data_IF_061875443731
#
_entry.id   IF_061875443731
#
_cell.length_a   1.000
_cell.length_b   1.000
_cell.length_c   1.000
_cell.angle_alpha   90.00
_cell.angle_beta   90.00
_cell.angle_gamma   90.00
#
_symmetry.space_group_name_H-M   'P 1'
#
loop_
_entity.id
_entity.type
_entity.pdbx_description
1 polymer ?
#
# COMPACT_ATOMS: atom_id res chain seq x y z
N UNK A 1 -57.08 -56.45 -5.03
CA UNK A 1 -57.02 -54.97 -5.02
C UNK A 1 -55.25 -54.58 -5.07
N UNK A 2 -55.30 -54.21 -6.15
CA UNK A 2 -53.97 -53.48 -6.86
C UNK A 2 -52.25 -53.50 -6.11
N UNK A 3 -51.72 -53.99 -6.91
CA UNK A 3 -50.04 -53.18 -6.54
C UNK A 3 -49.90 -52.19 -6.86
N UNK A 4 -48.78 -51.39 -6.77
CA UNK A 4 -47.47 -50.45 -7.46
C UNK A 4 -47.29 -49.14 -6.69
N UNK A 5 -46.32 -49.22 -6.12
CA UNK A 5 -44.63 -48.71 -7.06
C UNK A 5 -44.94 -47.58 -6.98
N UNK A 6 -43.71 -46.25 -6.66
CA UNK A 6 -42.78 -45.76 -8.01
C UNK A 6 -42.88 -44.36 -7.17
N UNK A 7 -41.26 -44.07 -7.15
CA UNK A 7 -40.42 -42.49 -7.18
C UNK A 7 -40.60 -41.23 -7.62
N UNK A 8 -39.91 -40.52 -6.93
CA UNK A 8 -39.22 -39.39 -6.94
C UNK A 8 -39.51 -38.54 -8.67
N UNK A 9 -39.58 -37.16 -8.02
CA UNK A 9 -39.01 -35.84 -8.68
C UNK A 9 -38.40 -35.10 -8.31
N UNK A 10 -37.26 -34.78 -8.31
CA UNK A 10 -36.88 -33.53 -7.75
C UNK A 10 -36.75 -32.13 -8.55
N UNK A 11 -36.62 -31.13 -7.90
CA UNK A 11 -36.67 -29.69 -8.64
C UNK A 11 -37.05 -28.40 -8.22
N UNK A 12 -35.70 -27.73 -7.33
CA UNK A 12 -35.51 -26.32 -7.64
C UNK A 12 -36.45 -25.33 -7.17
N UNK A 13 -35.69 -24.22 -6.54
CA UNK A 13 -35.21 -22.72 -6.24
C UNK A 13 -36.44 -21.60 -6.59
N UNK A 14 -36.63 -20.93 -5.76
CA UNK A 14 -36.27 -19.45 -5.85
C UNK A 14 -36.26 -18.86 -4.37
N UNK A 15 -34.74 -18.14 -4.32
CA UNK A 15 -34.55 -16.95 -3.34
C UNK A 15 -35.66 -15.21 -3.45
N UNK A 16 -35.73 -15.25 -2.22
CA UNK A 16 -36.11 -13.83 -2.18
C UNK A 16 -35.87 -13.03 -0.92
N UNK A 17 -35.47 -12.44 -0.27
CA UNK A 17 -35.51 -11.22 0.47
C UNK A 17 -35.10 -11.56 1.78
N UNK A 18 -34.53 -11.21 2.77
CA UNK A 18 -34.06 -10.42 4.24
C UNK A 18 -34.02 -9.07 3.92
N UNK A 19 -35.26 -8.19 4.34
CA UNK A 19 -34.92 -7.02 4.91
C UNK A 19 -33.66 -6.67 5.24
N UNK A 20 -32.59 -5.33 5.36
CA UNK A 20 -31.80 -4.49 5.70
C UNK A 20 -32.63 -3.36 6.58
N UNK A 21 -32.58 -3.13 7.55
CA UNK A 21 -32.76 -1.84 8.20
C UNK A 21 -32.21 -0.73 8.28
N UNK A 22 -32.34 0.14 7.54
CA UNK A 22 -31.86 1.62 7.50
C UNK A 22 -32.19 2.26 8.56
N UNK A 23 -30.92 3.19 9.12
CA UNK A 23 -30.68 3.82 9.96
C UNK A 23 -30.30 4.91 8.68
N UNK A 24 -31.19 5.78 8.75
CA UNK A 24 -31.86 7.27 8.35
C UNK A 24 -31.06 8.35 8.82
N UNK A 25 -29.87 9.00 8.89
CA UNK A 25 -29.22 10.31 9.36
C UNK A 25 -29.48 11.26 8.45
N UNK A 26 -30.41 12.53 8.91
CA UNK A 26 -30.95 13.04 8.22
C UNK A 26 -29.69 14.32 7.59
N UNK A 27 -29.44 14.49 6.11
CA UNK A 27 -28.71 15.72 5.69
C UNK A 27 -29.62 16.88 5.11
N UNK A 28 -29.56 17.50 5.15
CA UNK A 28 -30.36 18.71 5.07
C UNK A 28 -30.08 19.23 3.34
N UNK A 29 -30.82 18.89 2.40
CA UNK A 29 -30.80 19.48 1.25
C UNK A 29 -31.02 21.03 1.47
N UNK A 30 -30.05 21.79 1.08
CA UNK A 30 -30.59 23.16 0.59
C UNK A 30 -29.76 23.40 -0.66
N UNK A 31 -29.48 23.98 -1.62
CA UNK A 31 -28.65 24.57 -2.36
C UNK A 31 -27.44 24.18 -2.71
N UNK A 32 -26.66 23.07 -3.56
CA UNK A 32 -25.56 23.63 -4.55
C UNK A 32 -26.04 23.86 -5.86
N UNK A 33 -25.74 24.78 -6.98
CA UNK A 33 -26.44 24.83 -8.11
C UNK A 33 -25.12 24.33 -8.83
N UNK A 34 -25.71 23.44 -9.85
CA UNK A 34 -25.06 22.81 -10.60
C UNK A 34 -23.92 23.11 -11.16
N UNK A 35 -23.00 22.55 -11.18
CA UNK A 35 -21.83 22.10 -11.98
C UNK A 35 -20.33 20.77 -11.44
N UNK A 36 -21.44 20.14 -10.46
CA UNK A 36 -20.71 19.05 -10.30
C UNK A 36 -20.84 17.97 -11.03
N UNK A 37 -19.72 17.65 -11.55
CA UNK A 37 -19.96 15.79 -12.22
C UNK A 37 -18.99 15.29 -11.28
N UNK A 38 -19.90 14.91 -10.55
CA UNK A 38 -19.61 14.09 -9.34
C UNK A 38 -19.24 12.96 -9.41
N UNK A 39 -17.58 12.59 -9.46
CA UNK A 39 -16.82 11.12 -9.96
C UNK A 39 -17.52 10.33 -8.53
N UNK A 40 -18.12 9.29 -9.47
CA UNK A 40 -18.44 8.41 -8.41
C UNK A 40 -17.78 7.36 -7.45
N UNK A 41 -18.06 7.35 -6.14
CA UNK A 41 -17.23 7.20 -5.30
C UNK A 41 -16.31 5.57 -5.45
N UNK A 42 -17.45 5.16 -6.37
CA UNK A 42 -16.92 3.75 -7.52
C UNK A 42 -15.84 3.86 -8.32
N UNK A 43 -15.10 5.22 -8.63
CA UNK A 43 -14.13 5.62 -9.78
C UNK A 43 -12.75 5.48 -8.47
N UNK A 44 -12.80 5.77 -7.54
CA UNK A 44 -11.68 5.44 -6.54
C UNK A 44 -11.80 3.96 -5.86
N UNK A 45 -12.08 2.87 -6.08
CA UNK A 45 -11.55 1.46 -6.06
C UNK A 45 -10.55 1.46 -6.49
N UNK A 46 -9.90 0.94 -5.39
CA UNK A 46 -8.40 0.18 -5.95
C UNK A 46 -8.60 -1.59 -5.66
N UNK A 47 -8.29 -2.33 -6.83
CA UNK A 47 -8.27 -3.71 -6.72
C UNK A 47 -6.94 -3.95 -6.75
N UNK A 48 -6.81 -4.75 -5.79
CA UNK A 48 -4.75 -5.38 -5.58
C UNK A 48 -5.19 -6.78 -5.38
N UNK A 49 -4.18 -7.59 -6.05
CA UNK A 49 -3.58 -8.97 -5.64
C UNK A 49 -2.94 -9.41 -4.87
N UNK A 50 -2.46 -9.93 -3.40
CA UNK A 50 -1.95 -10.21 -2.61
C UNK A 50 -1.06 -11.72 -2.87
N UNK A 51 0.03 -11.89 -3.00
CA UNK A 51 0.36 -13.46 -3.23
C UNK A 51 1.30 -13.63 -1.98
N UNK A 52 1.01 -14.52 -1.48
CA UNK A 52 1.97 -15.08 -0.58
C UNK A 52 2.53 -16.61 -0.49
N UNK A 53 3.71 -16.64 -0.57
CA UNK A 53 4.26 -17.92 -0.75
C UNK A 53 4.54 -18.48 0.43
N UNK A 54 4.23 -19.32 1.28
CA UNK A 54 4.76 -20.25 2.47
C UNK A 54 5.80 -21.25 1.40
N UNK A 55 7.23 -21.06 2.39
CA UNK A 55 8.79 -21.95 2.16
C UNK A 55 8.92 -22.97 2.90
N UNK A 56 9.46 -22.57 3.95
CA UNK A 56 9.57 -23.27 4.86
C UNK A 56 9.34 -22.63 6.73
N UNK A 57 9.25 -23.75 7.51
CA UNK A 57 9.08 -22.94 9.29
C UNK A 57 10.30 -23.34 9.61
N UNK A 58 10.67 -23.52 10.59
CA UNK A 58 11.72 -23.60 11.78
C UNK A 58 11.09 -23.51 13.39
N UNK A 59 12.09 -23.89 14.10
CA UNK A 59 11.96 -23.97 15.36
C UNK A 59 10.69 -25.00 16.06
N UNK A 60 10.20 -26.24 15.73
CA UNK A 60 9.68 -26.88 15.46
C UNK A 60 9.86 -28.22 16.31
N UNK A 61 11.25 -27.99 16.81
CA UNK A 61 12.21 -29.19 17.48
C UNK A 61 11.63 -29.75 18.89
N UNK A 62 10.28 -29.06 19.06
CA UNK A 62 9.44 -29.78 20.94
C UNK A 62 8.37 -30.26 19.59
N UNK A 63 7.92 -30.79 18.74
CA UNK A 63 7.25 -31.87 18.18
C UNK A 63 7.91 -32.74 17.52
N UNK A 64 7.54 -34.06 17.82
CA UNK A 64 8.01 -34.92 17.15
C UNK A 64 8.01 -34.78 15.58
N UNK A 65 8.96 -35.68 15.24
CA UNK A 65 9.56 -35.07 13.46
C UNK A 65 8.60 -35.69 12.90
N UNK A 66 7.65 -37.25 13.00
CA UNK A 66 6.46 -37.63 12.24
C UNK A 66 5.33 -37.18 12.37
N UNK A 67 5.20 -35.88 12.90
CA UNK A 67 4.32 -35.38 13.20
C UNK A 67 3.77 -34.56 11.42
N UNK A 68 2.51 -34.58 11.49
CA UNK A 68 2.10 -33.70 10.31
C UNK A 68 1.46 -32.43 10.41
N UNK A 69 2.21 -31.66 10.04
CA UNK A 69 1.53 -29.81 10.33
C UNK A 69 1.33 -28.89 8.50
N UNK A 70 0.68 -27.92 8.34
CA UNK A 70 0.32 -27.25 7.84
C UNK A 70 -0.06 -25.73 8.03
N UNK A 71 0.11 -24.94 7.31
CA UNK A 71 -0.43 -23.62 7.52
C UNK A 71 -1.49 -23.16 6.94
N UNK A 72 -2.10 -22.42 7.33
CA UNK A 72 -3.48 -21.84 6.70
C UNK A 72 -3.15 -20.05 6.72
N UNK A 73 -3.44 -19.66 5.81
CA UNK A 73 -2.94 -18.23 4.93
C UNK A 73 -4.46 -17.69 4.86
N UNK A 74 -4.48 -15.99 5.25
CA UNK A 74 -6.10 -15.56 5.52
C UNK A 74 -5.85 -14.20 5.12
N UNK A 75 -6.38 -13.64 4.29
CA UNK A 75 -6.24 -12.04 3.80
C UNK A 75 -7.29 -11.51 4.36
N UNK A 76 -7.05 -10.41 5.47
CA UNK A 76 -8.52 -9.86 5.99
C UNK A 76 -9.27 -10.22 6.48
N UNK A 77 -9.80 -11.80 6.71
CA UNK A 77 -10.58 -12.69 7.19
C UNK A 77 -11.46 -13.21 5.99
N UNK A 78 -10.98 -12.93 4.92
CA UNK A 78 -11.40 -13.86 4.02
C UNK A 78 -11.21 -15.40 3.61
N UNK A 79 -11.41 -15.63 2.33
CA UNK A 79 -11.02 -16.79 2.66
C UNK A 79 -9.66 -17.67 2.61
N UNK A 80 -9.91 -18.64 3.29
CA UNK A 80 -8.35 -19.25 3.94
C UNK A 80 -7.94 -20.14 2.79
N UNK A 81 -6.69 -20.07 2.62
CA UNK A 81 -5.69 -21.07 1.80
C UNK A 81 -5.11 -21.67 2.67
N UNK A 82 -4.94 -23.39 2.68
CA UNK A 82 -4.32 -24.44 3.13
C UNK A 82 -3.39 -24.69 2.37
N UNK A 83 -2.31 -24.66 2.98
CA UNK A 83 -1.12 -25.64 2.40
C UNK A 83 -0.82 -26.75 2.26
N UNK A 84 -0.55 -27.61 1.45
CA UNK A 84 -0.18 -29.03 1.65
C UNK A 84 0.19 -29.55 2.93
N UNK A 85 0.34 -30.45 3.37
CA UNK A 85 0.67 -31.51 4.31
C UNK A 85 2.32 -31.72 4.18
N UNK A 86 2.91 -31.12 5.25
CA UNK A 86 4.39 -31.46 5.46
C UNK A 86 4.79 -32.32 7.35
N UNK A 87 5.58 -32.97 6.89
CA UNK A 87 6.54 -33.80 8.38
C UNK A 87 6.93 -32.52 9.08
N UNK A 88 6.75 -32.74 10.50
CA UNK A 88 7.43 -31.52 11.36
C UNK A 88 8.71 -31.66 11.23
N UNK A 89 9.74 -32.62 11.12
CA UNK A 89 10.93 -32.73 10.47
C UNK A 89 11.46 -32.29 9.49
N UNK A 90 10.79 -32.02 8.38
CA UNK A 90 11.04 -31.40 7.14
C UNK A 90 9.95 -30.41 6.93
N UNK A 91 9.66 -29.47 7.40
CA UNK A 91 8.53 -28.15 6.94
C UNK A 91 8.86 -27.46 6.26
N UNK A 92 8.80 -27.96 5.24
CA UNK A 92 9.22 -27.23 3.52
C UNK A 92 7.78 -27.11 2.88
N UNK A 93 7.53 -26.17 2.21
CA UNK A 93 6.51 -25.79 1.39
C UNK A 93 6.55 -24.96 0.12
N UNK A 94 5.89 -24.77 -1.08
CA UNK A 94 6.21 -23.57 -1.60
C UNK A 94 4.75 -23.16 -2.52
N UNK A 95 3.83 -23.73 -1.69
CA UNK A 95 2.60 -23.13 -1.97
C UNK A 95 2.52 -21.12 -1.78
N UNK A 96 1.80 -21.36 -3.24
CA UNK A 96 1.17 -20.12 -3.52
C UNK A 96 -0.10 -19.83 -3.38
N UNK A 97 -0.40 -19.07 -2.42
CA UNK A 97 -1.44 -18.19 -2.41
C UNK A 97 -1.86 -16.91 -2.79
N UNK A 98 -2.83 -16.92 -3.73
CA UNK A 98 -3.55 -15.43 -4.54
C UNK A 98 -4.28 -15.08 -3.95
N UNK A 99 -4.71 -13.85 -3.22
CA UNK A 99 -6.04 -12.85 -2.81
C UNK A 99 -6.07 -11.61 -3.33
N UNK A 100 -7.50 -11.73 -4.16
CA UNK A 100 -7.97 -10.52 -4.47
C UNK A 100 -8.31 -9.89 -3.14
N UNK A 101 -7.98 -7.95 -2.77
CA UNK A 101 -8.30 -7.35 -1.72
C UNK A 101 -8.54 -6.30 -2.91
N UNK A 102 -9.26 -5.27 -2.13
CA UNK A 102 -9.45 -3.89 -2.10
C UNK A 102 -9.44 -3.39 -1.21
N UNK A 103 -8.77 -3.52 -0.50
CA UNK A 103 -8.21 -2.60 0.72
C UNK A 103 -6.46 -2.39 0.63
N UNK A 104 -6.24 -0.75 0.61
CA UNK A 104 -5.07 -0.85 0.00
C UNK A 104 -3.75 -1.22 1.78
N UNK A 105 -4.64 -1.40 2.79
CA UNK A 105 -3.85 -2.15 4.16
C UNK A 105 -4.06 -3.00 4.30
N UNK A 106 -3.85 -4.03 3.83
CA UNK A 106 -4.94 -5.10 3.98
C UNK A 106 -3.74 -5.85 5.37
N UNK A 107 -4.76 -6.78 6.01
CA UNK A 107 -3.53 -7.28 7.19
C UNK A 107 -3.83 -8.92 7.01
N UNK A 108 -2.38 -9.55 6.38
CA UNK A 108 -2.22 -11.29 6.11
C UNK A 108 -2.24 -11.21 7.67
N UNK A 109 -3.10 -12.81 7.78
CA UNK A 109 -2.52 -14.18 9.11
C UNK A 109 -2.48 -15.02 8.66
N UNK A 110 -1.09 -15.54 8.96
CA UNK A 110 -0.49 -16.85 8.56
C UNK A 110 -0.49 -17.67 10.10
N UNK A 111 -1.16 -18.71 9.85
CA UNK A 111 -1.13 -19.40 11.41
C UNK A 111 -0.88 -21.04 10.58
N UNK A 112 0.08 -21.78 11.69
CA UNK A 112 0.70 -22.66 11.94
C UNK A 112 -0.03 -23.45 12.82
N UNK A 113 -0.41 -24.97 11.90
CA UNK A 113 -1.15 -25.77 12.74
C UNK A 113 -0.46 -27.26 12.83
N UNK A 114 -0.57 -28.26 14.01
CA UNK A 114 -0.20 -29.81 13.93
C UNK A 114 -1.76 -30.77 13.42
N UNK A 115 -1.94 -31.35 12.37
CA UNK A 115 -2.49 -32.70 12.62
C UNK A 115 -2.60 -33.24 13.51
N UNK A 116 -3.79 -33.68 14.28
CA UNK A 116 -3.67 -34.66 15.43
C UNK A 116 -4.93 -35.70 14.93
N UNK A 117 -4.45 -36.91 14.97
CA UNK A 117 -5.87 -38.06 14.26
C UNK A 117 -6.92 -38.41 15.02
N UNK A 118 -7.05 -37.44 16.09
CA UNK A 118 -7.98 -37.93 16.80
C UNK A 118 -9.06 -36.90 17.71
N UNK A 119 -8.78 -35.89 16.81
CA UNK A 119 -9.60 -34.89 16.85
C UNK A 119 -10.18 -33.48 15.80
N UNK A 120 -11.43 -33.73 15.65
CA UNK A 120 -12.43 -32.85 14.28
C UNK A 120 -11.83 -31.35 14.24
N UNK A 121 -11.65 -30.97 15.52
CA UNK A 121 -11.36 -29.54 16.00
C UNK A 121 -9.63 -28.44 15.67
N UNK A 122 -9.90 -27.86 14.12
CA UNK A 122 -8.72 -27.65 13.36
C UNK A 122 -8.33 -26.44 14.69
N UNK A 123 -8.97 -25.65 15.16
CA UNK A 123 -8.59 -24.53 16.08
C UNK A 123 -7.59 -25.13 17.51
N UNK A 124 -7.56 -26.36 17.74
CA UNK A 124 -7.03 -26.55 19.35
C UNK A 124 -5.49 -26.69 19.34
N UNK A 125 -5.20 -26.92 17.98
CA UNK A 125 -3.92 -27.61 17.31
C UNK A 125 -2.68 -26.41 16.56
N UNK A 126 -2.75 -25.58 17.23
CA UNK A 126 -2.35 -23.70 16.40
C UNK A 126 -1.36 -23.77 17.51
N UNK A 127 -0.10 -24.24 16.55
CA UNK A 127 1.43 -24.02 17.15
C UNK A 127 1.79 -22.54 17.28
N UNK A 128 1.63 -21.41 16.28
CA UNK A 128 1.73 -20.23 16.21
C UNK A 128 0.82 -19.30 15.07
N UNK A 129 0.95 -18.27 15.27
CA UNK A 129 0.54 -17.29 14.88
C UNK A 129 1.62 -16.12 13.92
N UNK A 130 1.03 -15.17 12.99
CA UNK A 130 1.59 -14.25 12.53
C UNK A 130 0.41 -13.65 11.93
N UNK A 131 0.52 -11.81 12.14
CA UNK A 131 -0.12 -11.37 11.91
C UNK A 131 0.23 -9.88 11.79
N UNK A 132 0.55 -9.51 10.08
CA UNK A 132 1.06 -8.42 9.48
C UNK A 132 0.60 -7.26 8.86
N UNK A 133 0.51 -6.56 8.94
CA UNK A 133 -0.48 -5.54 7.69
C UNK A 133 0.54 -4.70 6.72
N UNK A 134 0.48 -5.00 5.47
CA UNK A 134 1.00 -5.19 4.63
C UNK A 134 0.67 -3.51 3.86
N UNK A 135 1.40 -3.10 2.59
CA UNK A 135 0.99 -1.67 1.65
C UNK A 135 1.45 -2.52 0.02
N UNK A 136 1.10 -1.51 -0.92
CA UNK A 136 1.70 -1.84 -2.27
C UNK A 136 2.56 -1.95 -2.48
N UNK A 137 3.42 -1.31 -1.53
CA UNK A 137 5.06 -1.32 -1.61
C UNK A 137 5.92 -2.72 -0.72
N UNK A 138 4.80 -3.13 -0.59
CA UNK A 138 5.70 -4.91 0.24
C UNK A 138 6.21 -5.63 -0.71
N UNK A 139 7.25 -5.38 -0.69
CA UNK A 139 7.89 -6.85 -1.45
C UNK A 139 9.20 -7.42 -0.56
N UNK A 140 8.45 -8.48 -0.59
CA UNK A 140 9.64 -9.21 0.65
C UNK A 140 10.01 -10.73 0.50
N UNK A 141 10.96 -11.44 -0.40
CA UNK A 141 11.56 -12.50 -0.43
C UNK A 141 11.91 -12.80 0.33
N UNK A 142 12.11 -14.59 0.67
CA UNK A 142 12.67 -15.27 1.60
C UNK A 142 12.62 -15.24 2.73
N UNK A 143 11.84 -13.85 3.20
CA UNK A 143 11.57 -13.25 4.48
C UNK A 143 11.48 -14.48 5.35
N UNK A 144 12.61 -14.20 6.71
CA UNK A 144 12.02 -14.98 7.83
C UNK A 144 11.53 -13.50 9.02
N UNK A 145 10.62 -14.43 9.40
CA UNK A 145 9.37 -13.73 10.68
C UNK A 145 8.90 -15.03 11.46
N UNK A 146 9.56 -13.85 12.70
CA UNK A 146 9.02 -15.15 13.92
C UNK A 146 7.33 -14.93 13.79
N UNK A 147 6.91 -16.07 14.61
CA UNK A 147 5.72 -16.34 14.92
C UNK A 147 5.13 -16.50 16.17
N UNK A 148 4.48 -15.70 16.71
CA UNK A 148 3.98 -15.47 18.08
C UNK A 148 2.98 -17.07 18.26
N UNK A 149 3.69 -17.74 19.41
CA UNK A 149 3.56 -19.15 19.84
C UNK A 149 2.48 -19.05 20.38
N UNK A 150 1.64 -20.25 20.27
CA UNK A 150 0.37 -20.83 21.14
C UNK A 150 1.53 -21.08 22.41
N UNK A 151 0.04 -21.19 23.67
CA UNK A 151 0.64 -21.51 24.85
C UNK A 151 0.94 -23.10 25.27
N UNK A 152 1.84 -23.78 23.63
CA UNK A 152 2.30 -24.67 23.81
C UNK A 152 3.61 -25.65 23.74
N UNK A 153 4.35 -24.14 22.92
CA UNK A 153 5.75 -24.16 22.17
C UNK A 153 7.11 -24.29 22.93
N UNK A 154 7.69 -25.34 23.20
CA UNK A 154 9.08 -24.55 24.09
C UNK A 154 10.02 -23.51 23.80
N UNK A 155 10.56 -22.80 24.81
CA UNK A 155 11.41 -21.86 24.84
C UNK A 155 11.88 -21.42 23.32
N UNK A 156 12.37 -22.18 22.07
CA UNK A 156 12.97 -22.06 21.14
C UNK A 156 12.24 -20.94 19.91
N UNK A 157 12.38 -19.78 19.10
CA UNK A 157 11.72 -18.71 18.59
C UNK A 157 11.32 -19.94 17.19
N UNK A 158 9.89 -19.80 17.38
CA UNK A 158 8.97 -20.32 15.92
C UNK A 158 9.18 -19.46 14.94
N UNK A 159 10.07 -19.77 13.41
CA UNK A 159 10.20 -18.25 12.58
C UNK A 159 9.36 -19.13 10.75
N UNK A 160 8.82 -18.30 10.30
CA UNK A 160 8.55 -18.62 9.26
C UNK A 160 9.38 -18.25 7.97
N UNK A 161 9.73 -18.73 6.97
CA UNK A 161 10.29 -18.11 5.71
C UNK A 161 9.08 -18.04 4.72
N UNK A 162 8.47 -16.77 4.07
CA UNK A 162 7.93 -16.08 3.31
C UNK A 162 8.01 -15.39 2.24
N UNK A 163 7.36 -15.46 1.26
CA UNK A 163 7.30 -14.42 -0.01
C UNK A 163 6.18 -13.81 0.32
N UNK A 164 6.25 -12.57 0.36
CA UNK A 164 4.80 -11.47 0.27
C UNK A 164 5.04 -10.59 -0.75
N UNK A 165 4.27 -10.16 -2.01
CA UNK A 165 3.87 -8.98 -2.88
C UNK A 165 2.57 -8.68 -3.18
N UNK A 166 2.56 -7.80 -3.01
CA UNK A 166 1.51 -7.38 -3.34
C UNK A 166 1.30 -6.83 -5.08
N UNK A 167 0.35 -6.58 -5.45
CA UNK A 167 0.65 -6.30 -6.72
C UNK A 167 0.23 -4.37 -6.81
N UNK A 168 0.50 -3.87 -7.52
CA UNK A 168 0.12 -2.35 -7.36
C UNK A 168 -0.14 -2.20 -8.56
N UNK A 169 -2.22 -1.66 -8.80
CA UNK A 169 -2.73 -1.61 -9.98
C UNK A 169 -2.34 -0.18 -10.38
N UNK A 170 -2.75 -0.14 -11.83
CA UNK A 170 -2.60 0.33 -12.97
C UNK A 170 -2.89 2.26 -12.44
N UNK A 171 -3.66 2.18 -11.76
CA UNK A 171 -4.47 3.16 -11.55
C UNK A 171 -4.39 3.83 -10.09
N UNK A 172 -3.16 3.29 -9.03
CA UNK A 172 -2.37 3.95 -7.91
C UNK A 172 -0.97 4.29 -8.77
N UNK A 173 -0.87 5.72 -8.43
CA UNK A 173 0.26 6.49 -8.71
C UNK A 173 1.41 6.51 -7.91
N UNK A 174 0.62 6.88 -6.57
CA UNK A 174 2.10 6.79 -5.58
C UNK A 174 0.88 6.43 -4.36
N UNK A 175 1.72 5.74 -3.51
CA UNK A 175 0.79 5.13 -1.78
C UNK A 175 2.35 5.62 -0.98
N UNK A 176 1.99 5.67 0.29
CA UNK A 176 2.81 6.04 1.40
C UNK A 176 1.98 6.61 2.58
N UNK A 177 3.18 6.86 3.77
CA UNK A 177 2.48 7.24 4.77
C UNK A 177 3.56 8.98 4.81
N UNK A 178 2.08 9.20 4.92
CA UNK A 178 2.41 11.38 4.63
C UNK A 178 2.48 12.05 6.11
N UNK A 179 2.83 13.10 5.83
CA UNK A 179 2.16 14.29 6.73
C UNK A 179 1.42 15.14 5.89
N UNK A 180 0.36 15.74 6.30
CA UNK A 180 -0.57 16.45 5.37
C UNK A 180 -1.23 17.58 5.74
N UNK A 181 -1.27 18.77 5.69
CA UNK A 181 -2.23 19.80 6.04
C UNK A 181 -2.62 20.68 5.13
N UNK A 182 -4.10 20.66 5.04
CA UNK A 182 -3.95 21.76 4.22
C UNK A 182 -5.36 22.89 5.05
N UNK A 183 -5.85 23.52 4.03
CA UNK A 183 -6.97 25.08 4.84
C UNK A 183 -8.72 24.32 4.67
N UNK A 184 -8.80 23.03 3.36
CA UNK A 184 -10.31 23.00 3.29
C UNK A 184 -9.80 21.28 3.33
N UNK A 185 -9.27 20.62 3.30
CA UNK A 185 -9.01 19.46 3.45
C UNK A 185 -7.64 18.65 4.27
N UNK A 186 -7.54 17.54 5.33
CA UNK A 186 -6.66 17.12 6.21
C UNK A 186 -5.87 18.48 7.12
N UNK A 187 -6.96 19.01 7.76
CA UNK A 187 -7.20 20.31 8.55
C UNK A 187 -6.00 20.15 10.03
N UNK A 188 -5.87 18.88 10.21
CA UNK A 188 -4.81 18.75 11.38
C UNK A 188 -3.56 18.09 10.58
N UNK A 189 -2.29 18.78 10.68
CA UNK A 189 -1.27 17.68 10.80
C UNK A 189 -0.84 16.74 11.35
N UNK A 190 -1.09 15.39 10.94
CA UNK A 190 -0.79 13.87 11.15
C UNK A 190 -0.49 13.31 10.42
N UNK A 191 -0.01 12.32 10.58
CA UNK A 191 0.95 10.92 9.62
C UNK A 191 0.03 10.30 9.50
N UNK A 192 -0.65 10.19 8.20
CA UNK A 192 -2.07 9.10 7.64
C UNK A 192 -1.36 8.50 6.60
N UNK A 193 -1.94 7.73 5.72
CA UNK A 193 -1.93 6.48 4.64
C UNK A 193 -2.56 7.49 3.68
N UNK A 194 -1.84 8.17 2.33
CA UNK A 194 -2.21 8.63 1.05
C UNK A 194 -2.13 7.63 0.19
N UNK A 195 -2.88 7.47 -0.92
CA UNK A 195 -2.92 7.15 -2.29
C UNK A 195 -3.29 8.17 -3.37
N UNK A 196 -2.39 8.37 -4.38
CA UNK A 196 -2.28 9.12 -5.47
C UNK A 196 -3.35 8.42 -6.28
N UNK A 197 -4.19 8.80 -6.90
CA UNK A 197 -4.89 7.76 -7.89
C UNK A 197 -5.53 7.96 -9.28
N UNK A 198 -5.21 7.74 -10.32
CA UNK A 198 -5.73 8.35 -11.25
C UNK A 198 -7.00 7.63 -12.02
N UNK A 199 -7.50 8.69 -12.15
CA UNK A 199 -9.53 8.11 -12.32
C UNK A 199 -9.70 8.23 -13.71
N UNK A 200 -8.99 8.49 -14.37
CA UNK A 200 -9.42 8.77 -15.96
C UNK A 200 -7.68 9.52 -16.53
N UNK A 201 -7.88 9.83 -17.88
CA UNK A 201 -6.43 10.54 -18.32
C UNK A 201 -6.26 11.70 -17.82
N UNK A 202 -6.98 12.57 -17.18
CA UNK A 202 -7.21 13.84 -17.04
C UNK A 202 -7.49 13.86 -15.54
N UNK A 203 -8.38 12.79 -14.77
CA UNK A 203 -8.39 13.23 -13.57
C UNK A 203 -7.80 12.53 -12.93
N UNK A 204 -7.51 13.07 -11.96
CA UNK A 204 -6.15 12.69 -10.66
C UNK A 204 -6.65 13.34 -9.29
N UNK A 205 -7.02 11.95 -8.25
CA UNK A 205 -6.95 12.53 -7.07
C UNK A 205 -5.69 11.92 -5.74
N UNK A 206 -5.94 12.83 -4.84
CA UNK A 206 -4.94 12.43 -3.61
C UNK A 206 -6.08 12.03 -2.30
N UNK A 207 -6.10 10.61 -2.44
CA UNK A 207 -6.94 9.81 -1.62
C UNK A 207 -5.89 9.51 -0.24
N UNK A 208 -7.09 10.05 0.68
CA UNK A 208 -6.77 9.48 2.53
C UNK A 208 -7.06 8.51 2.56
N UNK A 209 -6.37 7.19 3.18
CA UNK A 209 -6.52 5.70 3.18
C UNK A 209 -6.80 5.44 5.24
N UNK A 210 -7.99 4.32 5.84
CA UNK A 210 -7.84 4.22 7.06
C UNK A 210 -7.54 2.47 6.79
N UNK A 211 -7.03 2.16 7.65
CA UNK A 211 -7.09 0.81 7.99
C UNK A 211 -8.58 0.21 7.75
N UNK A 212 -8.26 -1.27 7.07
CA UNK A 212 -9.80 -1.51 7.31
C UNK A 212 -10.64 -1.49 6.23
N UNK A 213 -10.41 -0.25 5.98
CA UNK A 213 -11.87 0.24 4.94
C UNK A 213 -11.04 1.18 3.25
N UNK A 214 -11.86 0.04 2.41
CA UNK A 214 -11.61 0.03 0.84
C UNK A 214 -11.60 1.59 0.37
N UNK A 215 -12.90 2.36 0.97
CA UNK A 215 -13.01 3.02 0.51
C UNK A 215 -12.02 4.39 1.21
N UNK A 216 -11.57 5.79 0.25
CA UNK A 216 -10.59 6.94 0.65
C UNK A 216 -12.03 7.70 2.01
N UNK A 217 -10.98 8.08 2.91
CA UNK A 217 -12.17 8.80 4.04
C UNK A 217 -12.04 10.09 3.83
N UNK A 218 -11.02 10.63 2.81
CA UNK A 218 -11.28 12.29 2.48
C UNK A 218 -10.10 12.20 1.62
N UNK A 219 -10.91 13.02 0.33
CA UNK A 219 -10.24 13.21 -1.28
C UNK A 219 -9.54 14.88 -1.59
N UNK A 220 -9.16 14.62 -2.08
CA UNK A 220 -8.98 16.03 -2.66
C UNK A 220 -8.18 15.81 -4.21
N UNK A 221 -8.74 16.41 -5.05
CA UNK A 221 -8.77 16.45 -6.62
C UNK A 221 -7.79 17.51 -7.18
N UNK A 222 -6.81 16.91 -8.25
CA UNK A 222 -5.59 17.69 -8.60
C UNK A 222 -6.14 18.54 -9.78
N UNK A 223 -7.24 18.51 -10.27
CA UNK A 223 -7.56 19.83 -10.86
C UNK A 223 -7.14 21.16 -10.58
N UNK A 224 -6.73 21.98 -11.47
CA UNK A 224 -6.14 23.51 -11.53
C UNK A 224 -5.14 23.46 -10.17
N UNK A 225 -4.17 22.47 -9.49
CA UNK A 225 -3.20 22.22 -9.24
C UNK A 225 -1.80 22.67 -9.12
N UNK A 226 -1.17 23.17 -8.76
CA UNK A 226 0.36 22.60 -8.88
C UNK A 226 1.41 22.27 -7.83
N UNK A 227 2.51 21.57 -7.96
CA UNK A 227 3.49 20.74 -7.10
C UNK A 227 4.89 21.46 -7.23
N UNK A 228 5.15 21.92 -5.66
CA UNK A 228 6.80 22.45 -5.63
C UNK A 228 7.31 22.01 -4.19
N UNK A 229 8.65 22.37 -4.62
CA UNK A 229 9.39 21.46 -3.33
C UNK A 229 9.40 22.98 -2.25
N UNK A 230 9.04 22.38 -0.72
CA UNK A 230 9.27 23.49 0.28
C UNK A 230 10.26 23.60 1.37
N UNK A 231 11.06 24.27 1.71
CA UNK A 231 11.81 24.22 3.00
C UNK A 231 11.00 23.94 3.94
N UNK A 232 11.47 23.49 5.04
CA UNK A 232 11.06 23.25 6.29
C UNK A 232 10.65 24.48 6.64
N UNK A 233 9.45 24.57 7.52
CA UNK A 233 8.63 25.94 7.93
C UNK A 233 9.39 26.18 9.48
N UNK A 234 10.23 27.21 9.40
CA UNK A 234 10.91 27.44 10.90
C UNK A 234 10.06 27.32 11.94
N UNK A 235 8.97 27.99 11.41
CA UNK A 235 7.87 28.34 12.95
C UNK A 235 7.09 26.81 13.06
N UNK A 236 7.27 25.97 12.39
CA UNK A 236 6.97 25.18 13.06
C UNK A 236 8.12 23.29 12.98
N UNK A 237 8.43 23.48 14.02
CA UNK A 237 8.85 21.98 13.85
C UNK A 237 7.80 20.95 14.10
N UNK A 238 7.35 20.79 13.00
CA UNK A 238 6.37 19.83 12.94
C UNK A 238 7.01 18.19 13.36
N UNK A 239 7.25 18.20 15.06
CA UNK A 239 7.91 17.15 14.91
C UNK A 239 8.48 15.88 14.32
N UNK A 240 7.71 15.40 13.13
CA UNK A 240 7.82 14.37 12.50
C UNK A 240 7.95 14.07 10.97
N UNK A 241 8.12 15.53 10.40
CA UNK A 241 8.22 15.12 8.71
C UNK A 241 9.45 15.93 8.73
N UNK A 242 10.41 15.18 7.70
CA UNK A 242 11.79 15.87 7.30
C UNK A 242 11.60 16.69 5.85
N UNK A 243 11.37 16.31 4.82
CA UNK A 243 11.25 16.39 3.58
C UNK A 243 9.98 17.08 3.49
N UNK A 244 9.67 18.55 2.68
CA UNK A 244 8.33 19.33 2.50
C UNK A 244 8.38 19.52 0.93
N UNK A 245 6.80 19.26 0.40
CA UNK A 245 6.71 19.70 -0.77
C UNK A 245 4.73 20.21 -0.29
N UNK A 246 4.96 21.30 -1.34
CA UNK A 246 2.99 22.23 -1.37
C UNK A 246 2.41 21.88 -2.84
N UNK A 247 1.22 21.60 -2.45
CA UNK A 247 0.27 21.96 -3.57
C UNK A 247 -0.47 22.68 -3.34
N UNK A 248 -0.62 23.58 -4.26
CA UNK A 248 -0.96 24.91 -4.67
C UNK A 248 -2.10 25.13 -5.80
N UNK A 249 -3.06 25.79 -5.17
CA UNK A 249 -3.87 25.97 -6.14
C UNK A 249 -4.23 27.69 -5.65
N UNK A 250 -5.35 28.20 -6.83
CA UNK A 250 -5.63 29.57 -6.29
C UNK A 250 -6.78 29.46 -4.85
N UNK A 251 -6.09 30.09 -4.17
CA UNK A 251 -6.61 30.27 -2.68
C UNK A 251 -6.55 29.00 -1.75
N UNK A 252 -6.10 28.06 -2.43
CA UNK A 252 -5.56 26.89 -1.82
C UNK A 252 -4.43 25.86 -1.20
N UNK A 253 -4.14 26.23 -0.34
CA UNK A 253 -2.55 25.24 -0.07
C UNK A 253 -2.63 23.89 0.84
N UNK A 254 -1.96 23.10 -0.04
CA UNK A 254 -1.48 21.88 1.00
C UNK A 254 -0.24 21.43 1.41
N UNK A 255 0.36 21.62 2.64
CA UNK A 255 1.66 21.37 2.70
C UNK A 255 1.85 19.87 2.78
N UNK A 256 2.75 18.82 2.03
CA UNK A 256 2.89 17.79 2.70
C UNK A 256 4.53 17.39 3.24
N UNK A 257 4.78 16.55 3.72
CA UNK A 257 6.15 15.86 4.54
C UNK A 257 6.08 14.46 4.56
N UNK A 258 7.32 14.10 3.66
CA UNK A 258 7.73 12.65 4.04
C UNK A 258 9.00 12.64 5.23
N UNK A 259 9.37 11.00 5.56
CA UNK A 259 10.22 10.74 6.04
C UNK A 259 11.71 10.80 5.33
N UNK A 260 11.72 10.47 3.91
CA UNK A 260 12.29 10.65 3.91
C UNK A 260 12.50 10.97 2.13
N UNK A 261 14.01 11.89 1.68
CA UNK A 261 14.03 12.41 0.51
C UNK A 261 13.40 11.94 -0.71
N UNK A 262 14.06 11.05 -1.02
CA UNK A 262 13.46 9.49 -1.89
C UNK A 262 11.97 9.44 -2.60
N UNK A 263 11.20 9.46 -1.45
CA UNK A 263 9.75 9.40 -1.30
C UNK A 263 9.48 11.21 -1.46
N UNK A 264 9.45 11.81 -1.07
CA UNK A 264 9.22 12.99 -1.68
C UNK A 264 9.62 13.71 -2.86
N UNK A 265 10.92 12.92 -3.41
CA UNK A 265 11.14 13.16 -4.87
C UNK A 265 9.95 12.50 -5.72
N UNK A 266 9.72 11.40 -5.16
CA UNK A 266 8.86 10.54 -5.86
C UNK A 266 7.02 10.83 -6.30
N UNK A 267 6.83 11.39 -4.79
CA UNK A 267 5.79 12.29 -4.89
C UNK A 267 5.81 13.56 -5.32
N UNK A 268 6.62 14.90 -5.54
CA UNK A 268 6.43 15.49 -6.53
C UNK A 268 6.88 15.10 -8.24
N UNK A 269 7.74 14.19 -8.67
CA UNK A 269 7.53 13.89 -9.87
C UNK A 269 6.00 13.24 -10.06
N UNK A 270 5.68 12.51 -9.27
CA UNK A 270 4.22 11.93 -9.28
C UNK A 270 3.13 12.62 -9.96
N UNK A 271 3.16 13.66 -9.06
CA UNK A 271 1.89 14.77 -8.52
C UNK A 271 2.44 15.91 -10.01
N UNK A 272 3.85 16.34 -10.63
CA UNK A 272 3.88 17.23 -11.32
C UNK A 272 3.73 16.74 -13.15
N UNK A 273 3.50 15.22 -12.98
CA UNK A 273 2.98 14.93 -14.49
C UNK A 273 1.88 14.72 -14.19
N UNK A 274 1.20 14.83 -13.50
CA UNK A 274 -0.38 15.09 -13.26
C UNK A 274 -1.10 16.12 -13.52
N UNK A 275 -0.64 17.02 -13.11
CA UNK A 275 -1.01 18.39 -12.55
C UNK A 275 -0.74 19.04 -14.23
N UNK A 276 0.40 18.93 -14.95
CA UNK A 276 0.44 19.24 -16.01
C UNK A 276 1.24 20.77 -16.22
N UNK A 277 1.76 21.16 -14.91
CA UNK A 277 1.83 22.39 -14.63
C UNK A 277 3.59 22.66 -15.99
N UNK A 278 3.20 24.38 -16.26
CA UNK A 278 4.22 24.34 -17.37
C UNK A 278 5.63 24.17 -16.37
N UNK A 279 5.99 24.56 -15.33
CA UNK A 279 7.19 25.12 -14.70
C UNK A 279 7.74 23.84 -13.82
N UNK A 280 8.72 23.20 -14.29
CA UNK A 280 8.80 21.55 -13.84
C UNK A 280 9.78 22.35 -12.33
N UNK A 281 9.20 21.36 -11.05
CA UNK A 281 9.62 21.33 -9.64
C UNK A 281 11.33 21.46 -9.95
N UNK A 282 12.31 22.12 -9.03
CA UNK A 282 13.24 21.70 -8.90
C UNK A 282 14.06 21.40 -7.39
N UNK A 283 14.29 20.56 -7.26
CA UNK A 283 14.62 19.89 -5.97
C UNK A 283 15.86 20.72 -5.34
N UNK A 284 15.52 21.26 -4.08
CA UNK A 284 16.72 21.97 -3.50
C UNK A 284 17.86 21.25 -3.73
N UNK A 285 18.85 22.15 -3.94
CA UNK A 285 20.34 22.03 -3.71
C UNK A 285 20.86 21.32 -2.25
N UNK A 286 21.10 20.18 -2.17
CA UNK A 286 21.42 19.41 -0.63
C UNK A 286 23.08 19.78 -0.92
N UNK A 287 22.95 20.61 -0.35
CA UNK A 287 24.73 21.80 -0.48
C UNK A 287 25.52 20.44 0.71
N UNK A 288 26.07 19.21 0.21
CA UNK A 288 26.83 18.83 0.62
C UNK A 288 28.07 19.05 -0.30
N UNK A 289 29.38 19.58 0.74
CA UNK A 289 30.31 20.18 0.41
C UNK A 289 30.18 21.76 0.65
N UNK A 290 30.25 22.06 2.12
CA UNK A 290 30.40 23.36 2.34
C UNK A 290 32.03 23.15 3.32
N UNK A 291 32.95 22.73 2.92
CA UNK A 291 34.28 23.17 3.49
C UNK A 291 35.25 23.39 1.92
N UNK A 292 35.46 24.44 1.30
CA UNK A 292 36.27 25.11 0.43
C UNK A 292 35.92 26.09 -0.09
N UNK A 293 35.61 27.56 0.66
CA UNK A 293 36.39 28.61 -0.07
C UNK A 293 36.04 29.83 0.38
N UNK A 294 36.66 30.29 1.28
CA UNK A 294 36.91 31.33 1.53
C UNK A 294 36.74 32.87 0.52
N UNK A 295 35.98 33.75 0.31
CA UNK A 295 36.47 35.44 0.34
C UNK A 295 36.73 35.41 -1.53
N UNK A 296 35.72 36.48 -2.01
CA UNK A 296 36.55 36.76 -3.47
C UNK A 296 35.04 37.59 -3.91
N UNK A 297 34.66 39.06 -3.66
CA UNK A 297 33.72 39.72 -4.06
C UNK A 297 34.61 40.18 -5.57
N UNK A 298 33.74 40.46 -6.70
CA UNK A 298 33.50 41.80 -7.11
C UNK A 298 32.93 41.67 -8.55
N UNK A 299 32.24 43.11 -8.80
CA UNK A 299 31.26 43.13 -9.63
C UNK A 299 31.95 43.27 -11.21
N UNK A 300 31.03 43.15 -12.10
CA UNK A 300 30.90 44.22 -13.67
C UNK A 300 30.25 43.19 -14.30
N UNK A 301 29.36 44.04 -15.03
CA UNK A 301 28.66 44.12 -16.72
C UNK A 301 29.18 43.77 -17.90
N UNK A 302 28.35 43.33 -18.63
CA UNK A 302 28.30 43.48 -20.12
C UNK A 302 28.60 42.95 -21.17
N UNK A 303 27.46 42.37 -22.24
CA UNK A 303 28.33 41.87 -23.53
C UNK A 303 29.06 40.77 -24.13
N UNK A 304 28.39 40.17 -25.17
CA UNK A 304 28.18 39.66 -25.89
C UNK A 304 29.61 39.03 -26.17
N UNK A 305 29.60 37.64 -26.90
CA UNK A 305 30.03 36.90 -28.18
C UNK A 305 29.80 36.06 -28.30
N UNK A 306 29.04 35.17 -29.26
CA UNK A 306 29.88 33.59 -29.94
C UNK A 306 30.76 33.25 -29.85
N UNK A 307 31.30 32.19 -29.97
CA UNK A 307 32.30 31.37 -30.83
C UNK A 307 32.09 29.87 -30.67
N UNK A 308 31.84 28.94 -31.39
CA UNK A 308 32.11 27.54 -31.93
C UNK A 308 33.55 27.28 -31.18
N UNK A 309 33.27 25.55 -30.94
CA UNK A 309 33.91 24.77 -31.13
C UNK A 309 33.43 23.34 -30.46
N UNK A 310 33.11 22.42 -30.62
CA UNK A 310 34.01 21.55 -32.02
C UNK A 310 34.06 20.36 -31.53
N UNK A 311 32.99 19.30 -32.14
CA UNK A 311 32.93 18.10 -31.39
C UNK A 311 34.18 17.16 -31.80
N UNK A 312 34.30 16.02 -30.61
CA UNK A 312 34.56 14.70 -30.81
C UNK A 312 35.97 14.17 -31.75
N UNK A 313 37.19 14.00 -31.10
CA UNK A 313 37.64 13.05 -31.09
C UNK A 313 38.13 12.23 -30.30
N UNK A 314 38.27 10.71 -30.53
CA UNK A 314 38.66 9.79 -29.57
C UNK A 314 38.46 8.37 -30.80
N UNK A 315 39.61 8.62 -32.00
CA UNK A 315 40.58 7.90 -31.85
C UNK A 315 40.68 5.94 -32.14
N UNK A 316 40.29 5.65 -33.40
CA UNK A 316 40.55 4.34 -33.95
C UNK A 316 41.49 3.24 -33.44
N UNK A 317 40.76 2.43 -33.45
CA UNK A 317 41.52 1.02 -32.97
C UNK A 317 42.17 0.64 -34.26
N UNK A 318 42.99 -0.09 -34.45
CA UNK A 318 43.38 -1.16 -35.50
C UNK A 318 44.55 -2.21 -34.34
N UNK A 319 44.92 -3.44 -35.41
CA UNK A 319 44.49 -4.81 -34.31
C UNK A 319 45.64 -5.38 -33.67
#
# INVERSE_FOLDING_TARGET
MMMTVSRSVNSRRSFRHLRYSSNKSLYNESNFEENDAGLSELAFVLNFNVNITCKEVRGLKSIPTNRIVYCTMEVEGGEKYRTEHAEAGKSVWESLAEFPTNQILPIIKVKLFMENPGLLSLDENKLGKLSLQIDPTFNKTNWWIDMIKSKYTSNEQLKVKLDVRMEKPQNLKMCGWCYARGKNVWKTWKRRYYAFVQVSQYCFATCRYRERKSEPTEMMPLEGYTVDYAEPDNGLIMHDGKYFFTVVREGDVVTFATNEENERHSWVQALYRATGQSHKPTPPITQINKSNSTSGQKDLSDSDRSKNLGFDEYIQSDP
#
